data_IF_457781320693
#
_entry.id   IF_457781320693
#
_cell.length_a   1.000
_cell.length_b   1.000
_cell.length_c   1.000
_cell.angle_alpha   90.00
_cell.angle_beta   90.00
_cell.angle_gamma   90.00
#
_symmetry.space_group_name_H-M   'P 1'
#
loop_
_entity.id
_entity.type
_entity.pdbx_description
1 polymer ?
#
# COMPACT_ATOMS: atom_id res chain seq x y z
N UNK A 1 -5.97 -0.05 8.16
CA UNK A 1 -4.65 -0.65 8.05
C UNK A 1 -3.06 -0.50 8.69
N UNK A 2 -2.93 1.19 8.56
CA UNK A 2 -1.08 1.57 8.89
C UNK A 2 -1.81 1.13 10.23
N UNK A 3 -2.72 1.08 11.28
CA UNK A 3 -2.85 1.30 12.61
C UNK A 3 -2.46 -0.15 12.89
N UNK A 4 -2.95 -1.20 12.27
CA UNK A 4 -3.00 -2.40 12.29
C UNK A 4 -1.38 -3.31 12.43
N UNK A 5 -0.72 -2.39 11.34
CA UNK A 5 0.51 -2.75 11.02
C UNK A 5 1.33 -2.53 12.03
N UNK A 6 1.15 -1.09 12.28
CA UNK A 6 2.41 -0.47 13.39
C UNK A 6 2.24 -1.56 14.47
N UNK A 7 0.61 -1.93 15.28
CA UNK A 7 0.89 -3.03 16.35
C UNK A 7 1.41 -4.50 16.16
N UNK A 8 1.09 -4.80 14.60
CA UNK A 8 1.86 -6.17 14.69
C UNK A 8 3.00 -6.19 14.74
N UNK A 9 3.85 -5.30 13.68
CA UNK A 9 5.11 -5.04 13.49
C UNK A 9 6.08 -4.46 14.21
N UNK A 10 5.63 -3.94 15.49
CA UNK A 10 6.10 -2.71 16.06
C UNK A 10 6.49 -1.90 15.68
N UNK A 11 6.21 -1.23 14.57
CA UNK A 11 7.05 -0.34 14.13
C UNK A 11 6.24 0.75 13.81
N UNK A 12 7.19 2.32 13.51
CA UNK A 12 6.02 2.91 13.08
C UNK A 12 5.74 3.38 11.53
N UNK A 13 4.66 3.04 11.54
CA UNK A 13 3.76 3.67 10.38
C UNK A 13 2.81 5.01 10.15
N UNK A 14 3.71 5.68 9.04
CA UNK A 14 2.93 6.77 8.68
C UNK A 14 1.77 6.62 7.84
N UNK A 15 0.67 7.84 7.43
CA UNK A 15 0.47 7.08 6.12
C UNK A 15 0.89 7.50 4.66
N UNK A 16 0.24 8.32 3.70
CA UNK A 16 1.29 9.34 2.69
C UNK A 16 1.45 10.41 2.73
N UNK A 17 2.81 9.94 3.30
CA UNK A 17 3.97 10.92 3.08
C UNK A 17 3.91 12.10 2.30
N UNK A 18 3.75 11.59 0.85
CA UNK A 18 3.77 11.70 -0.38
C UNK A 18 2.71 12.58 -0.96
N UNK A 19 1.13 12.47 -0.31
CA UNK A 19 0.21 13.23 -0.71
C UNK A 19 0.19 14.07 -0.87
N UNK A 20 -0.78 14.88 -1.88
CA UNK A 20 -1.14 16.02 -2.79
C UNK A 20 -1.38 16.90 -1.43
N UNK A 21 -2.11 17.06 -0.69
CA UNK A 21 -3.23 17.46 0.46
C UNK A 21 -1.45 17.74 1.43
N UNK A 22 -1.55 17.13 2.21
CA UNK A 22 -0.38 16.89 3.06
C UNK A 22 0.54 15.91 3.35
N UNK A 23 1.29 15.79 4.29
CA UNK A 23 2.12 14.61 4.76
C UNK A 23 1.00 14.25 5.61
N UNK A 24 1.63 13.06 5.98
CA UNK A 24 0.51 11.73 6.85
C UNK A 24 1.20 11.19 7.82
N UNK A 25 1.77 12.32 8.85
CA UNK A 25 2.76 11.60 9.82
C UNK A 25 1.91 10.53 10.75
N UNK A 26 2.54 9.42 11.09
CA UNK A 26 1.89 8.73 12.65
C UNK A 26 0.95 9.51 13.48
N UNK A 27 0.01 9.06 13.90
CA UNK A 27 -0.89 9.74 14.77
C UNK A 27 -1.61 10.95 14.40
N UNK A 28 -1.69 11.45 13.01
CA UNK A 28 -2.01 12.35 12.26
C UNK A 28 -1.90 13.44 13.00
N UNK A 29 0.21 13.60 13.41
CA UNK A 29 0.74 14.69 13.98
C UNK A 29 0.94 15.59 12.92
N UNK A 30 0.96 17.33 12.90
CA UNK A 30 1.37 18.57 12.66
C UNK A 30 2.95 18.72 12.11
N UNK A 31 3.53 18.36 13.24
CA UNK A 31 4.93 17.97 13.51
C UNK A 31 5.43 17.22 13.83
N UNK A 32 6.38 16.75 12.95
CA UNK A 32 6.92 15.01 13.80
C UNK A 32 8.47 15.71 13.69
N UNK A 33 9.28 14.92 14.35
CA UNK A 33 10.27 14.63 15.38
C UNK A 33 11.55 15.61 14.38
N UNK A 34 11.82 16.58 14.96
CA UNK A 34 13.33 17.48 14.29
C UNK A 34 12.19 19.00 13.62
N UNK A 35 11.29 19.14 13.98
CA UNK A 35 10.28 19.92 13.67
C UNK A 35 9.94 20.25 12.25
N UNK A 36 9.88 18.65 11.59
CA UNK A 36 9.32 18.55 10.35
C UNK A 36 7.71 18.95 9.99
N UNK A 37 7.45 19.33 9.58
CA UNK A 37 6.02 20.16 9.34
C UNK A 37 5.33 19.25 8.24
N UNK A 38 3.68 18.89 8.45
CA UNK A 38 2.91 18.23 7.80
C UNK A 38 2.70 18.81 6.15
N UNK A 39 3.36 20.27 5.76
CA UNK A 39 3.47 20.88 4.80
C UNK A 39 3.70 20.20 3.42
N UNK A 40 2.52 19.70 2.34
CA UNK A 40 2.85 19.33 1.31
C UNK A 40 4.40 20.36 0.20
N UNK A 41 3.79 21.39 0.42
CA UNK A 41 4.92 22.59 -0.17
C UNK A 41 6.00 22.58 0.43
N UNK A 42 6.49 22.47 1.82
CA UNK A 42 7.80 22.08 2.06
C UNK A 42 8.29 20.78 1.60
N UNK A 43 7.82 19.72 2.36
CA UNK A 43 7.66 18.17 1.43
C UNK A 43 8.50 18.49 0.27
N UNK A 44 7.91 19.20 -1.17
CA UNK A 44 7.71 18.78 -2.32
C UNK A 44 8.70 19.96 -3.24
N UNK A 45 9.47 20.65 -1.96
CA UNK A 45 10.15 21.69 -2.61
C UNK A 45 11.68 20.72 -2.15
N UNK A 46 11.63 20.15 -1.67
CA UNK A 46 13.18 19.17 -1.43
C UNK A 46 12.42 17.69 -1.24
N UNK A 47 12.03 16.51 -1.87
CA UNK A 47 11.10 15.23 -0.95
C UNK A 47 12.33 14.34 -0.78
N UNK A 48 13.37 14.34 -0.96
CA UNK A 48 14.77 13.82 -1.02
C UNK A 48 15.18 13.86 0.99
N UNK A 49 15.56 15.59 0.68
CA UNK A 49 15.78 16.09 1.74
C UNK A 49 14.76 16.00 2.17
N UNK A 50 13.51 15.49 2.62
CA UNK A 50 12.30 15.60 3.41
C UNK A 50 12.48 14.19 4.23
N UNK A 51 12.38 13.47 3.30
CA UNK A 51 12.52 11.93 3.48
C UNK A 51 14.00 11.93 4.25
N UNK A 52 15.13 11.84 3.70
CA UNK A 52 16.58 12.00 4.63
C UNK A 52 16.42 12.59 6.28
N UNK A 53 15.64 13.50 6.23
CA UNK A 53 15.91 14.73 7.51
C UNK A 53 14.55 13.66 7.94
N UNK A 54 13.67 12.87 7.65
CA UNK A 54 12.60 11.80 8.24
C UNK A 54 13.18 11.06 9.62
N UNK A 55 14.15 9.93 8.82
CA UNK A 55 14.96 9.03 8.85
C UNK A 55 16.16 9.42 9.68
N UNK A 56 17.11 10.50 9.44
CA UNK A 56 17.70 11.02 10.26
C UNK A 56 17.07 11.05 12.12
N UNK A 57 15.65 12.02 12.09
CA UNK A 57 15.24 12.37 13.35
C UNK A 57 14.54 11.31 14.13
N UNK A 58 14.81 10.47 13.38
CA UNK A 58 14.00 9.19 13.59
C UNK A 58 14.82 8.11 14.01
N UNK A 59 16.45 7.76 13.86
CA UNK A 59 17.65 6.88 13.76
C UNK A 59 17.05 6.06 15.02
N UNK A 60 17.27 4.57 14.72
CA UNK A 60 17.17 3.22 15.36
C UNK A 60 15.64 3.04 15.05
N UNK A 61 15.07 3.71 14.76
CA UNK A 61 13.43 3.68 14.07
C UNK A 61 13.34 2.67 13.07
N UNK A 62 12.62 1.75 12.19
CA UNK A 62 12.06 1.64 10.94
C UNK A 62 10.98 2.41 10.87
N UNK A 63 10.77 3.15 9.74
CA UNK A 63 10.06 4.05 8.90
C UNK A 63 9.39 3.08 7.92
N UNK A 64 8.11 3.44 8.48
CA UNK A 64 6.80 2.86 6.86
C UNK A 64 6.29 3.70 6.88
N UNK A 65 5.50 3.75 5.32
CA UNK A 65 5.26 4.70 5.22
C UNK A 65 3.96 4.27 3.88
N UNK A 66 2.65 4.79 3.41
CA UNK A 66 1.59 4.34 2.48
C UNK A 66 2.47 5.10 1.46
N UNK A 67 2.24 4.51 0.30
CA UNK A 67 3.03 5.44 -1.06
C UNK A 67 1.91 4.64 -2.41
N UNK A 68 1.10 5.06 -3.14
CA UNK A 68 0.49 4.69 -3.87
C UNK A 68 0.18 5.80 -5.12
N UNK A 69 -0.29 5.74 -6.42
CA UNK A 69 -0.61 6.14 -7.41
C UNK A 69 -0.94 8.01 -7.53
N UNK A 70 -1.74 8.12 -6.33
CA UNK A 70 -2.07 9.78 -5.78
C UNK A 70 -1.20 10.10 -5.23
N UNK A 71 0.23 9.44 -4.86
CA UNK A 71 0.99 10.31 -4.11
C UNK A 71 2.11 11.12 -5.57
N UNK A 72 2.46 11.99 -4.77
CA UNK A 72 3.79 12.90 -5.59
C UNK A 72 4.80 11.91 -5.68
N UNK A 73 5.35 11.13 -7.64
CA UNK A 73 6.10 10.18 -7.81
C UNK A 73 7.37 10.92 -7.94
N UNK A 74 7.64 12.03 -7.79
CA UNK A 74 8.87 12.86 -8.08
C UNK A 74 10.33 11.46 -7.46
N UNK A 75 9.18 11.24 -6.01
CA UNK A 75 10.69 10.68 -5.38
C UNK A 75 10.89 8.74 -5.91
N UNK A 76 10.08 8.81 -6.37
CA UNK A 76 10.03 7.11 -6.47
C UNK A 76 11.49 6.75 -7.22
N UNK A 77 11.95 7.14 -8.17
CA UNK A 77 13.95 6.85 -8.41
C UNK A 77 14.65 6.97 -7.01
N UNK A 78 14.31 7.71 -6.28
CA UNK A 78 15.42 7.57 -4.90
C UNK A 78 14.60 6.51 -4.17
N UNK A 79 13.26 6.44 -4.07
CA UNK A 79 13.29 4.75 -3.32
C UNK A 79 13.37 4.00 -3.78
N UNK A 80 13.43 3.17 -5.42
CA UNK A 80 13.76 2.38 -5.89
C UNK A 80 15.47 2.16 -5.70
N UNK A 81 15.99 3.03 -6.09
CA UNK A 81 17.79 3.18 -5.62
C UNK A 81 18.32 3.03 -4.37
N UNK A 82 17.60 3.03 -3.46
CA UNK A 82 17.94 2.68 -1.98
C UNK A 82 18.31 1.21 -1.48
N UNK A 83 18.84 0.38 -1.65
CA UNK A 83 19.24 -0.68 -1.12
C UNK A 83 18.91 -1.18 0.05
N UNK A 84 18.63 -0.26 0.81
CA UNK A 84 18.10 -0.57 2.26
C UNK A 84 16.35 -0.60 2.71
N UNK A 85 15.98 -0.05 1.51
CA UNK A 85 14.31 0.37 0.94
C UNK A 85 13.81 -1.38 0.34
N UNK A 86 12.58 -1.37 1.38
CA UNK A 86 11.69 -2.75 0.74
C UNK A 86 10.75 -2.21 0.39
N UNK A 87 10.17 -1.85 -0.93
CA UNK A 87 8.80 -1.98 -1.49
C UNK A 87 7.84 -3.02 -1.85
N UNK A 88 6.54 -2.77 -1.25
CA UNK A 88 5.48 -3.75 -0.94
C UNK A 88 4.40 -2.89 -1.91
N UNK A 89 4.25 -3.81 -3.55
CA UNK A 89 3.15 -3.13 -3.88
C UNK A 89 1.78 -4.56 -3.94
N UNK A 90 0.76 -3.83 -3.58
CA UNK A 90 -0.36 -4.53 -4.14
C UNK A 90 -0.99 -3.95 -5.86
N UNK A 91 -0.82 -4.14 -6.59
CA UNK A 91 -1.04 -3.93 -7.89
C UNK A 91 -2.75 -3.97 -8.19
N UNK A 92 -3.30 -2.53 -8.75
CA UNK A 92 -4.72 -2.69 -9.01
C UNK A 92 -5.42 -2.22 -7.56
N UNK A 93 -4.94 -2.34 -6.21
CA UNK A 93 -5.87 -1.74 -5.87
C UNK A 93 -6.56 -0.23 -5.09
N UNK A 94 -5.86 0.68 -5.78
CA UNK A 94 -6.21 2.04 -6.32
C UNK A 94 -7.86 1.87 -6.65
N UNK A 95 -8.21 1.02 -7.46
CA UNK A 95 -9.75 0.98 -8.01
C UNK A 95 -10.88 0.93 -6.80
N UNK A 96 -10.28 0.42 -5.69
CA UNK A 96 -11.19 0.15 -4.60
C UNK A 96 -11.78 1.64 -3.90
N UNK A 97 -10.78 2.32 -3.93
CA UNK A 97 -11.55 3.68 -3.50
C UNK A 97 -11.94 4.85 -4.50
N UNK A 98 -12.02 4.21 -5.78
CA UNK A 98 -12.51 4.82 -6.77
C UNK A 98 -14.45 4.00 -7.12
N UNK A 99 -14.20 2.87 -6.89
CA UNK A 99 -15.27 1.81 -6.33
C UNK A 99 -16.14 2.49 -5.38
N UNK A 100 -15.43 3.41 -4.25
CA UNK A 100 -16.23 3.03 -2.93
C UNK A 100 -16.79 4.82 -3.09
N UNK A 101 -16.61 6.04 -3.82
CA UNK A 101 -16.26 7.27 -4.27
C UNK A 101 -17.90 7.32 -4.44
N UNK A 102 -18.51 6.02 -5.32
CA UNK A 102 -19.91 6.41 -5.93
C UNK A 102 -19.96 7.51 -7.23
N UNK A 103 -18.69 7.76 -7.73
CA UNK A 103 -18.73 9.05 -8.58
C UNK A 103 -19.14 8.67 -10.06
N UNK A 104 -20.00 9.98 -10.98
CA UNK A 104 -19.72 9.35 -12.38
C UNK A 104 -19.05 8.61 -12.69
N UNK A 105 -19.94 7.55 -13.78
CA UNK A 105 -18.36 6.73 -14.08
C UNK A 105 -17.29 7.13 -15.11
N UNK A 106 -18.01 8.02 -15.79
CA UNK A 106 -17.54 8.74 -16.70
C UNK A 106 -15.41 9.28 -15.89
N UNK A 107 -15.89 9.77 -15.21
CA UNK A 107 -15.09 10.53 -13.83
C UNK A 107 -14.11 9.04 -13.44
N UNK A 108 -14.80 8.09 -13.35
CA UNK A 108 -14.00 7.28 -12.37
C UNK A 108 -13.40 6.39 -13.31
N UNK A 109 -13.95 6.71 -14.96
CA UNK A 109 -12.90 5.57 -16.13
C UNK A 109 -11.75 6.31 -16.01
N UNK A 110 -11.93 7.52 -16.27
CA UNK A 110 -10.91 8.54 -16.60
C UNK A 110 -9.61 9.02 -15.57
N UNK A 111 -10.28 8.74 -14.31
CA UNK A 111 -9.47 8.61 -13.47
C UNK A 111 -8.83 7.19 -13.33
N UNK A 112 -9.39 6.53 -13.26
CA UNK A 112 -8.81 4.40 -13.63
C UNK A 112 -7.74 4.63 -14.04
N UNK A 113 -8.00 5.40 -15.50
CA UNK A 113 -7.00 5.05 -16.62
C UNK A 113 -5.46 6.00 -15.76
N UNK A 114 -5.51 6.90 -15.27
CA UNK A 114 -4.63 7.44 -15.09
C UNK A 114 -4.03 6.70 -13.31
N UNK A 115 -4.64 6.56 -12.74
CA UNK A 115 -4.13 5.95 -11.61
C UNK A 115 -3.32 4.60 -12.48
N UNK A 116 -3.83 3.93 -13.10
CA UNK A 116 -3.43 2.43 -13.76
C UNK A 116 -2.14 3.13 -14.83
N UNK A 117 -2.17 4.02 -15.49
CA UNK A 117 -0.67 4.44 -15.82
C UNK A 117 0.43 5.15 -14.71
N UNK A 118 0.33 5.81 -13.86
CA UNK A 118 0.94 5.95 -13.06
C UNK A 118 1.32 4.91 -12.15
N UNK A 119 0.53 3.59 -12.15
CA UNK A 119 1.14 2.58 -11.52
C UNK A 119 2.25 1.26 -11.99
N UNK A 120 1.41 1.62 -13.30
CA UNK A 120 2.54 0.98 -14.59
C UNK A 120 3.47 1.37 -14.62
N UNK A 121 3.98 2.77 -14.87
CA UNK A 121 5.40 3.46 -14.46
C UNK A 121 6.16 3.17 -13.47
N UNK A 122 5.40 3.27 -12.78
CA UNK A 122 6.02 2.71 -11.19
C UNK A 122 6.65 1.53 -11.11
N UNK A 123 5.77 0.28 -11.74
CA UNK A 123 5.66 -0.94 -12.02
C UNK A 123 7.16 -1.19 -12.59
N UNK A 124 7.51 -0.28 -13.89
CA UNK A 124 8.23 -0.31 -14.70
C UNK A 124 9.39 0.03 -14.10
N UNK A 125 9.38 1.01 -13.32
CA UNK A 125 10.90 1.70 -12.78
C UNK A 125 11.35 0.60 -12.05
N UNK A 126 10.29 0.12 -11.12
CA UNK A 126 10.69 -0.95 -10.29
C UNK A 126 11.80 -2.20 -10.58
N UNK A 127 10.91 -2.50 -11.78
CA UNK A 127 11.66 -3.77 -12.38
C UNK A 127 13.06 -3.23 -13.60
N UNK A 128 13.31 -1.91 -13.22
CA UNK A 128 14.37 -1.36 -13.81
C UNK A 128 15.76 -2.18 -13.54
N UNK A 129 17.20 -2.11 -13.91
CA UNK A 129 18.16 -2.54 -13.76
C UNK A 129 18.95 -2.00 -12.80
N UNK A 130 18.53 -0.50 -12.65
CA UNK A 130 19.32 0.09 -11.61
C UNK A 130 18.14 0.10 -10.24
N UNK A 131 17.39 -0.46 -10.41
CA UNK A 131 16.72 -0.56 -8.85
C UNK A 131 17.40 -1.35 -7.79
N UNK A 132 17.68 -1.01 -6.80
CA UNK A 132 18.16 -1.72 -5.78
C UNK A 132 17.55 -2.00 -4.19
N UNK A 133 16.05 -1.46 -4.42
CA UNK A 133 15.41 -1.69 -3.08
C UNK A 133 15.33 -2.91 -3.51
N UNK A 134 14.69 -3.87 -2.28
CA UNK A 134 14.25 -5.05 -2.37
C UNK A 134 12.74 -4.70 -2.64
N UNK A 135 11.98 -5.87 -3.74
CA UNK A 135 10.60 -5.12 -4.29
C UNK A 135 9.95 -6.92 -3.64
N UNK A 136 8.65 -6.37 -3.47
CA UNK A 136 7.15 -7.87 -3.50
C UNK A 136 6.05 -6.89 -4.10
N UNK A 137 5.38 -7.81 -5.41
CA UNK A 137 4.50 -7.22 -5.96
C UNK A 137 3.38 -8.55 -6.06
N UNK A 138 2.75 -7.84 -5.77
CA UNK A 138 1.22 -8.86 -5.59
C UNK A 138 -0.08 -8.54 -6.47
N UNK A 139 -0.91 -8.96 -7.23
CA UNK A 139 -2.24 -8.10 -7.69
C UNK A 139 -3.43 -8.15 -6.39
N UNK A 140 -4.45 -7.53 -6.97
CA UNK A 140 -5.17 -7.47 -6.06
C UNK A 140 -6.35 -8.64 -5.71
N UNK A 141 -5.76 -9.75 -7.20
CA UNK A 141 -6.29 -11.21 -7.23
C UNK A 141 -5.78 -11.73 -6.76
N UNK A 142 -4.64 -11.89 -6.47
CA UNK A 142 -3.73 -12.38 -5.57
C UNK A 142 -4.01 -12.14 -3.72
N UNK A 143 -4.20 -11.54 -3.39
CA UNK A 143 -4.85 -10.56 -1.90
C UNK A 143 -6.28 -11.38 -1.89
N UNK A 144 -6.96 -11.00 -2.84
CA UNK A 144 -8.28 -11.75 -2.62
C UNK A 144 -8.33 -13.25 -2.44
N UNK A 145 -7.39 -13.92 -3.29
CA UNK A 145 -7.23 -15.51 -3.03
C UNK A 145 -6.88 -15.64 -1.47
N UNK A 146 -5.48 -15.32 -1.46
CA UNK A 146 -4.80 -15.51 -0.46
C UNK A 146 -4.57 -14.50 0.50
N UNK A 147 -5.17 -14.27 1.78
CA UNK A 147 -4.92 -12.88 2.23
C UNK A 147 -3.46 -13.27 3.15
N UNK A 148 -3.29 -14.68 3.31
CA UNK A 148 -2.47 -14.62 4.43
C UNK A 148 -1.22 -14.28 3.93
N UNK A 149 -0.73 -14.89 3.27
CA UNK A 149 0.38 -15.02 2.41
C UNK A 149 1.42 -13.84 2.55
N UNK A 150 0.90 -12.36 1.64
CA UNK A 150 0.83 -11.18 1.37
C UNK A 150 1.15 -10.58 2.73
N UNK A 151 0.41 -10.55 3.49
CA UNK A 151 0.42 -9.87 4.37
C UNK A 151 1.40 -10.54 6.07
N UNK A 152 1.57 -11.91 6.03
CA UNK A 152 2.76 -12.27 6.66
C UNK A 152 4.04 -11.80 6.14
N UNK A 153 4.32 -11.65 4.52
CA UNK A 153 5.25 -11.74 3.80
C UNK A 153 5.36 -9.87 4.48
N UNK A 154 4.69 -9.24 4.71
CA UNK A 154 4.69 -7.79 5.21
C UNK A 154 5.61 -7.87 6.55
N UNK A 155 4.86 -8.55 7.35
CA UNK A 155 5.35 -8.53 8.94
C UNK A 155 6.64 -9.09 9.29
N UNK A 156 6.58 -10.26 8.35
CA UNK A 156 8.31 -10.65 8.34
C UNK A 156 9.56 -9.70 7.96
N UNK A 157 9.11 -9.28 7.02
CA UNK A 157 10.28 -8.42 5.93
C UNK A 157 9.77 -6.98 7.45
N UNK A 158 9.04 -6.40 7.68
CA UNK A 158 8.97 -5.73 8.58
C UNK A 158 9.82 -5.96 10.08
N UNK A 159 9.74 -6.83 10.64
CA UNK A 159 10.43 -7.58 11.68
C UNK A 159 11.01 -8.69 11.60
N UNK A 160 12.64 -8.72 11.15
CA UNK A 160 13.42 -9.47 11.11
C UNK A 160 13.75 -10.69 12.16
N UNK A 161 13.53 -9.72 13.24
CA UNK A 161 14.65 -10.35 14.50
C UNK A 161 13.63 -11.32 15.59
N UNK A 162 12.10 -10.92 15.26
CA UNK A 162 11.09 -11.50 16.07
C UNK A 162 10.32 -12.49 15.14
N UNK A 163 10.43 -14.04 15.24
CA UNK A 163 9.05 -14.32 14.27
C UNK A 163 7.85 -14.10 15.11
N UNK A 164 7.15 -13.03 14.49
CA UNK A 164 5.45 -13.00 14.85
C UNK A 164 4.79 -13.42 13.86
N UNK A 165 3.99 -14.84 14.47
CA UNK A 165 3.21 -15.09 14.03
C UNK A 165 2.20 -13.97 14.41
N UNK A 166 1.29 -13.96 12.90
CA UNK A 166 0.38 -12.60 12.51
C UNK A 166 -0.77 -13.41 13.58
N UNK A 167 -0.93 -12.90 14.59
CA UNK A 167 -2.17 -13.22 15.59
C UNK A 167 -3.47 -12.69 15.15
N UNK A 168 -3.78 -12.00 14.38
CA UNK A 168 -4.56 -11.25 13.81
C UNK A 168 -4.64 -10.23 12.13
N UNK A 169 -5.87 -10.89 11.51
CA UNK A 169 -5.50 -9.84 10.47
C UNK A 169 -6.41 -8.12 10.52
N UNK A 170 -5.83 -7.38 9.42
CA UNK A 170 -6.32 -5.96 9.41
C UNK A 170 -7.96 -6.44 8.73
N UNK A 171 -8.99 -5.51 9.34
CA UNK A 171 -10.41 -5.21 8.95
C UNK A 171 -10.60 -5.13 7.39
N UNK A 172 -10.48 -6.16 6.52
CA UNK A 172 -10.55 -6.01 4.90
C UNK A 172 -12.03 -4.91 4.81
N UNK A 173 -11.73 -4.59 3.65
CA UNK A 173 -13.22 -3.90 3.11
C UNK A 173 -13.45 -5.19 1.84
N UNK A 174 -15.06 -4.84 2.52
CA UNK A 174 -16.11 -5.71 1.95
C UNK A 174 -15.96 -5.37 0.31
N UNK A 175 -16.02 -6.20 -0.39
CA UNK A 175 -15.74 -6.43 -1.72
C UNK A 175 -17.12 -6.69 -2.28
N UNK A 176 -17.98 -6.87 -1.51
CA UNK A 176 -19.31 -7.33 -2.47
C UNK A 176 -19.65 -6.50 -4.06
N UNK A 177 -20.20 -7.49 -4.32
CA UNK A 177 -19.82 -6.74 -5.98
C UNK A 177 -19.50 -5.65 -6.76
N UNK A 178 -17.73 -5.73 -6.11
CA UNK A 178 -16.89 -5.24 -7.06
C UNK A 178 -16.60 -5.91 -8.16
N UNK A 179 -16.71 -7.18 -8.38
CA UNK A 179 -16.78 -8.04 -9.75
C UNK A 179 -17.65 -7.68 -10.72
N UNK A 180 -19.04 -6.74 -10.53
CA UNK A 180 -19.83 -6.18 -11.45
C UNK A 180 -19.49 -5.07 -11.94
N UNK A 181 -18.80 -4.27 -10.53
CA UNK A 181 -18.11 -2.71 -11.12
C UNK A 181 -17.07 -2.94 -12.04
N UNK A 182 -15.81 -4.38 -11.75
CA UNK A 182 -14.96 -4.35 -12.50
C UNK A 182 -15.20 -4.80 -14.18
N UNK A 183 -16.48 -5.51 -14.27
CA UNK A 183 -17.26 -5.77 -15.51
C UNK A 183 -17.69 -4.54 -16.31
N UNK A 184 -18.64 -3.36 -15.55
CA UNK A 184 -18.66 -2.57 -16.19
C UNK A 184 -17.21 -1.77 -16.89
N UNK A 185 -16.42 -1.34 -16.35
CA UNK A 185 -15.27 -0.90 -16.46
C UNK A 185 -14.60 -1.31 -17.16
N UNK A 186 -14.20 -2.81 -17.60
CA UNK A 186 -14.44 -3.77 -18.79
C UNK A 186 -15.21 -3.16 -20.25
N UNK A 187 -16.57 -3.51 -19.77
CA UNK A 187 -17.45 -2.90 -20.81
C UNK A 187 -17.25 -1.64 -21.75
N UNK A 188 -16.76 -0.85 -20.62
CA UNK A 188 -16.46 0.93 -21.57
C UNK A 188 -15.14 1.03 -22.08
N UNK A 189 -14.24 0.13 -22.02
CA UNK A 189 -12.80 -0.38 -22.81
C UNK A 189 -12.04 0.13 -21.89
N UNK A 190 -12.13 0.24 -20.57
CA UNK A 190 -10.78 0.17 -19.73
C UNK A 190 -10.36 -1.35 -19.87
N UNK A 191 -9.32 -1.79 -19.62
CA UNK A 191 -8.45 -2.96 -19.75
C UNK A 191 -7.95 -2.69 -17.97
N UNK A 192 -8.60 -3.57 -17.19
CA UNK A 192 -7.43 -3.36 -15.79
C UNK A 192 -6.51 -4.56 -15.62
N UNK A 193 -5.18 -4.49 -16.38
CA UNK A 193 -4.66 -5.07 -16.90
C UNK A 193 -3.82 -5.69 -15.58
N UNK A 194 -3.03 -4.64 -14.37
CA UNK A 194 -2.31 -4.39 -13.42
C UNK A 194 -3.00 -5.64 -12.34
N UNK A 195 -4.46 -5.76 -12.00
CA UNK A 195 -5.48 -6.10 -11.46
C UNK A 195 -5.16 -8.01 -11.05
N UNK A 196 -4.85 -8.70 -11.86
CA UNK A 196 -5.31 -9.88 -12.14
C UNK A 196 -6.37 -10.05 -12.72
N UNK A 197 -6.90 -11.42 -12.88
CA UNK A 197 -8.58 -12.08 -12.83
C UNK A 197 -9.08 -12.08 -11.17
N UNK A 198 -9.35 -10.75 -11.04
CA UNK A 198 -10.43 -11.35 -9.67
C UNK A 198 -11.24 -11.86 -9.61
N UNK A 199 -12.00 -12.88 -8.82
CA UNK A 199 -12.52 -13.93 -8.92
C UNK A 199 -13.79 -13.40 -8.20
N UNK A 200 -15.15 -13.74 -8.84
CA UNK A 200 -16.51 -13.01 -8.95
C UNK A 200 -16.95 -13.22 -7.16
N UNK A 201 -16.59 -14.45 -6.72
CA UNK A 201 -16.19 -15.16 -4.85
C UNK A 201 -15.74 -13.78 -4.04
N UNK A 202 -15.02 -12.76 -4.92
CA UNK A 202 -14.66 -11.41 -3.87
C UNK A 202 -15.43 -11.23 -2.77
N UNK A 203 -16.92 -11.29 -2.96
CA UNK A 203 -17.76 -10.68 -2.20
C UNK A 203 -18.41 -11.34 -0.66
N UNK A 204 -18.05 -12.46 -1.31
CA UNK A 204 -18.47 -13.44 -0.07
C UNK A 204 -17.20 -13.45 1.13
N UNK A 205 -17.95 -12.90 2.30
CA UNK A 205 -17.02 -12.88 3.76
C UNK A 205 -16.37 -14.40 3.37
N UNK A 206 -15.60 -14.38 3.27
CA UNK A 206 -14.77 -15.34 3.11
C UNK A 206 -14.82 -16.08 4.72
N UNK A 207 -15.15 -16.85 5.26
CA UNK A 207 -15.31 -17.59 6.86
C UNK A 207 -13.84 -17.48 7.27
N UNK A 208 -13.69 -16.61 8.67
CA UNK A 208 -12.58 -16.24 9.09
C UNK A 208 -11.87 -17.48 9.28
N UNK A 209 -11.39 -17.93 8.56
CA UNK A 209 -10.03 -19.13 8.99
C UNK A 209 -9.35 -18.47 9.61
N UNK A 210 -9.66 -18.31 11.01
CA UNK A 210 -8.84 -17.58 11.55
C UNK A 210 -7.99 -19.24 11.93
N UNK A 211 -6.53 -18.00 11.96
CA UNK A 211 -5.36 -18.80 12.60
C UNK A 211 -5.70 -20.03 13.22
N UNK A 212 -5.49 -21.17 12.41
CA UNK A 212 -6.04 -22.02 14.00
C UNK A 212 -5.68 -22.26 15.00
N UNK A 213 -6.27 -21.96 16.19
CA UNK A 213 -6.05 -22.37 17.60
C UNK A 213 -5.35 -23.48 17.60
N UNK A 214 -4.02 -23.77 18.26
CA UNK A 214 -3.64 -25.24 18.60
C UNK A 214 -4.83 -25.82 19.49
N UNK A 215 -5.55 -26.93 19.41
CA UNK A 215 -6.19 -27.71 20.39
C UNK A 215 -4.96 -27.87 21.28
N UNK A 216 -5.16 -27.36 22.39
CA UNK A 216 -4.48 -27.94 23.75
C UNK A 216 -4.75 -29.47 24.05
N UNK A 217 -3.81 -30.59 23.76
CA UNK A 217 -4.07 -31.97 24.29
C UNK A 217 -3.81 -32.26 25.59
N UNK A 218 -5.03 -32.73 26.37
CA UNK A 218 -4.59 -32.80 27.45
C UNK A 218 -3.44 -34.08 27.79
#
# INVERSE_FOLDING_TARGET
FHQWLARVADARVHGHLFAQGRVQFAGDEAVFKGGLSDSATLRDYNPRSFLTNLIWNSRGERQCFQFGPDDAQEIAPFLAGDPNASIMIVSGAFVIPLWQSGRPFAEIRAEAARLQKIEADFIELLNAPDTKARIHVWTLADLVEDRVEPLQQIVDELNPRAPHRMTELPQMVDLTGFSTFLQELRNQGMQPVLMGDVPDTAGQPGIDRGLTRPQLAK
#
